data_IF_520916115451
#
_entry.id   IF_520916115451
#
_cell.length_a   1.000
_cell.length_b   1.000
_cell.length_c   1.000
_cell.angle_alpha   90.00
_cell.angle_beta   90.00
_cell.angle_gamma   90.00
#
_symmetry.space_group_name_H-M   'P 1'
#
loop_
_entity.id
_entity.type
_entity.pdbx_description
1 polymer ?
#
# COMPACT_ATOMS: atom_id res chain seq x y z
N UNK A 1 21.33 -8.54 -16.11
CA UNK A 1 20.33 -8.50 -15.27
C UNK A 1 20.13 -6.91 -14.62
N UNK A 2 19.16 -6.50 -15.53
CA UNK A 2 18.80 -4.95 -15.43
C UNK A 2 17.80 -5.16 -14.37
N UNK A 3 18.45 -4.04 -13.78
CA UNK A 3 17.22 -3.07 -12.38
C UNK A 3 16.43 -2.76 -13.54
N UNK A 4 15.18 -1.99 -13.79
CA UNK A 4 14.50 -1.09 -14.44
C UNK A 4 14.68 0.02 -13.80
N UNK A 5 15.66 0.88 -14.07
CA UNK A 5 15.61 2.49 -13.49
C UNK A 5 14.11 2.96 -13.56
N UNK A 6 13.47 3.15 -12.27
CA UNK A 6 12.11 3.47 -11.93
C UNK A 6 12.25 5.11 -12.78
N UNK A 7 11.47 5.27 -13.68
CA UNK A 7 11.93 6.60 -14.14
C UNK A 7 11.01 7.70 -13.37
N UNK A 8 11.21 8.64 -13.11
CA UNK A 8 10.24 9.49 -12.48
C UNK A 8 8.94 9.77 -12.75
N UNK A 9 8.57 9.71 -13.42
CA UNK A 9 7.47 9.78 -14.39
C UNK A 9 6.44 8.63 -14.51
N UNK A 10 7.00 7.31 -14.74
CA UNK A 10 6.29 6.50 -14.12
C UNK A 10 5.87 6.21 -13.02
N UNK A 11 7.12 6.12 -11.81
CA UNK A 11 6.45 6.73 -10.50
C UNK A 11 5.41 7.76 -10.26
N UNK A 12 5.24 8.99 -10.80
CA UNK A 12 3.99 9.17 -10.98
C UNK A 12 2.81 9.08 -11.15
N UNK A 13 2.83 8.61 -12.91
CA UNK A 13 1.46 7.63 -13.39
C UNK A 13 1.02 6.64 -12.28
N UNK A 14 2.13 6.22 -11.64
CA UNK A 14 1.75 4.60 -11.08
C UNK A 14 0.75 5.17 -9.54
N UNK A 15 1.72 6.77 -9.15
CA UNK A 15 1.33 6.85 -7.83
C UNK A 15 0.14 7.33 -8.01
N UNK A 16 -0.51 8.21 -8.70
CA UNK A 16 -1.68 8.95 -9.67
C UNK A 16 -2.46 7.55 -10.03
N UNK A 17 -2.16 6.39 -10.77
CA UNK A 17 -3.18 5.62 -11.16
C UNK A 17 -3.56 4.82 -9.56
N UNK A 18 -2.68 4.45 -8.44
CA UNK A 18 -2.85 3.93 -7.27
C UNK A 18 -4.15 4.68 -6.08
N UNK A 19 -3.91 5.78 -6.27
CA UNK A 19 -4.82 6.69 -6.06
C UNK A 19 -5.76 6.98 -6.64
N UNK A 20 -6.51 6.58 -7.42
CA UNK A 20 -7.84 6.03 -8.41
C UNK A 20 -8.86 5.42 -7.71
N UNK A 21 -8.06 4.07 -6.80
CA UNK A 21 -8.59 3.66 -6.52
C UNK A 21 -9.52 3.91 -4.84
N UNK A 22 -10.86 3.65 -5.21
CA UNK A 22 -11.71 3.92 -3.71
C UNK A 22 -10.57 3.30 -2.40
N UNK A 23 -10.59 2.43 -2.73
CA UNK A 23 -9.84 1.19 -1.82
C UNK A 23 -9.01 1.57 -1.15
N UNK A 24 -7.92 2.19 -1.93
CA UNK A 24 -6.40 2.51 -1.70
C UNK A 24 -6.50 3.73 -1.36
N UNK A 25 -7.77 4.41 -1.05
CA UNK A 25 -8.02 6.03 -0.88
C UNK A 25 -8.78 5.59 0.52
N UNK A 26 -9.12 4.69 0.97
CA UNK A 26 -9.89 4.57 2.09
C UNK A 26 -8.44 3.80 3.33
N UNK A 27 -7.53 2.86 2.92
CA UNK A 27 -6.80 2.27 3.35
C UNK A 27 -5.58 3.60 4.04
N UNK A 28 -5.19 4.37 2.82
CA UNK A 28 -4.51 5.26 3.32
C UNK A 28 -4.96 6.67 4.12
N UNK A 29 -6.47 6.59 4.06
CA UNK A 29 -6.80 7.53 5.55
C UNK A 29 -6.89 6.61 6.70
N UNK A 30 -6.57 5.56 6.96
CA UNK A 30 -6.48 4.69 8.03
C UNK A 30 -5.22 4.78 8.33
N UNK A 31 -4.37 4.63 7.15
CA UNK A 31 -3.14 4.63 8.01
C UNK A 31 -2.29 5.69 8.05
N UNK A 32 -3.00 6.57 7.36
CA UNK A 32 -2.46 8.45 7.91
C UNK A 32 -3.09 8.51 9.37
N UNK A 33 -3.91 8.20 9.96
CA UNK A 33 -4.02 7.77 11.62
C UNK A 33 -3.44 6.96 12.63
N UNK A 34 -2.88 6.33 12.09
CA UNK A 34 -2.14 4.98 12.51
C UNK A 34 -1.40 4.16 12.20
N UNK A 35 -0.60 3.87 12.22
CA UNK A 35 0.46 2.26 11.95
C UNK A 35 -0.66 1.02 12.05
N UNK A 36 -1.28 0.44 11.17
CA UNK A 36 -1.81 -1.39 10.81
C UNK A 36 -1.40 -2.48 10.05
N UNK A 37 -1.57 -3.42 11.06
CA UNK A 37 -1.15 -4.57 10.49
C UNK A 37 -1.94 -4.91 9.34
N UNK A 38 -1.68 -5.59 8.58
CA UNK A 38 -2.85 -6.08 7.47
C UNK A 38 -3.84 -6.52 7.88
N UNK A 39 -3.56 -7.53 9.05
CA UNK A 39 -4.81 -8.21 9.98
C UNK A 39 -5.56 -7.01 10.34
N UNK A 40 -5.23 -5.98 10.82
CA UNK A 40 -6.57 -4.97 11.18
C UNK A 40 -6.87 -3.79 10.13
N UNK A 41 -6.37 -3.81 9.08
CA UNK A 41 -6.63 -3.09 7.61
C UNK A 41 -7.72 -4.22 6.88
N UNK A 42 -7.76 -5.58 7.12
CA UNK A 42 -9.00 -6.14 6.72
C UNK A 42 -9.76 -6.38 7.58
N UNK A 43 -10.11 -6.13 9.07
CA UNK A 43 -11.22 -6.11 9.73
C UNK A 43 -11.51 -4.56 9.92
N UNK A 44 -11.01 -3.78 9.34
CA UNK A 44 -11.54 -2.36 9.22
C UNK A 44 -12.31 -2.04 8.10
N UNK A 45 -11.92 -2.69 6.72
CA UNK A 45 -12.58 -2.56 5.40
C UNK A 45 -13.35 -3.66 4.63
N UNK A 46 -13.61 -4.58 5.85
CA UNK A 46 -14.13 -5.73 5.68
C UNK A 46 -13.26 -6.42 4.18
N UNK A 47 -12.43 -6.45 3.96
CA UNK A 47 -11.40 -7.08 2.47
C UNK A 47 -10.61 -7.86 2.99
N UNK A 48 -10.73 -9.03 2.05
CA UNK A 48 -10.10 -10.19 2.28
C UNK A 48 -8.50 -9.74 2.09
N UNK A 49 -7.74 -10.82 2.55
CA UNK A 49 -6.55 -10.19 2.53
C UNK A 49 -5.64 -10.57 1.65
N UNK A 50 -5.94 -11.23 0.62
CA UNK A 50 -5.04 -11.10 -0.46
C UNK A 50 -5.24 -10.11 -1.72
N UNK A 51 -6.31 -9.46 -2.05
CA UNK A 51 -7.21 -8.27 -2.10
C UNK A 51 -6.14 -6.91 -1.33
N UNK A 52 -6.42 -6.94 0.12
CA UNK A 52 -5.33 -6.13 0.78
C UNK A 52 -3.90 -5.84 0.05
N UNK A 53 -3.49 -7.28 0.57
CA UNK A 53 -1.82 -7.68 0.00
C UNK A 53 -1.39 -6.99 -1.55
N UNK A 54 -2.16 -6.93 -2.14
CA UNK A 54 -2.07 -6.63 -3.94
C UNK A 54 -2.34 -4.73 -3.76
N UNK A 55 -2.96 -4.52 -3.33
CA UNK A 55 -3.00 -2.64 -2.96
C UNK A 55 -1.62 -2.33 -2.09
N UNK A 56 -1.39 -2.82 -1.11
CA UNK A 56 -0.38 -2.60 -0.36
C UNK A 56 0.64 -2.50 -0.94
N UNK A 57 1.02 -3.68 -1.32
CA UNK A 57 2.61 -4.15 -2.48
C UNK A 57 2.34 -3.12 -3.60
N UNK A 58 1.44 -2.28 -4.61
CA UNK A 58 1.71 -1.55 -5.32
C UNK A 58 1.68 0.07 -4.33
N UNK A 59 1.19 0.31 -3.41
CA UNK A 59 1.24 1.30 -2.54
C UNK A 59 2.76 1.51 -1.89
N UNK A 60 3.65 0.24 -1.69
CA UNK A 60 5.14 0.31 -1.60
C UNK A 60 6.05 0.56 -2.48
N UNK A 61 5.40 -0.36 -3.75
CA UNK A 61 6.51 0.31 -5.12
C UNK A 61 6.27 1.50 -5.61
N UNK A 62 4.90 2.32 -5.26
CA UNK A 62 4.44 3.86 -5.70
C UNK A 62 5.10 4.75 -4.69
N UNK A 63 5.85 4.56 -3.58
CA UNK A 63 6.40 4.91 -2.51
C UNK A 63 5.82 5.64 -1.53
N UNK A 64 4.22 5.51 -1.78
CA UNK A 64 2.66 5.99 -1.02
C UNK A 64 2.95 5.63 0.57
N UNK A 65 3.59 4.35 0.84
CA UNK A 65 3.93 3.98 2.03
C UNK A 65 4.53 3.46 2.52
N UNK A 66 5.25 2.84 3.34
CA UNK A 66 6.10 2.38 4.74
C UNK A 66 5.93 1.70 4.86
N UNK A 67 6.41 0.21 5.35
CA UNK A 67 6.40 -0.79 6.23
C UNK A 67 7.49 -0.70 7.36
N UNK A 68 7.35 -1.19 8.17
CA UNK A 68 7.65 -1.79 9.72
C UNK A 68 7.54 -2.75 9.93
N UNK A 69 8.44 -4.14 10.03
CA UNK A 69 8.42 -5.35 10.62
C UNK A 69 8.70 -5.08 12.23
N UNK A 70 7.49 -5.70 12.89
CA UNK A 70 7.56 -5.92 13.96
C UNK A 70 6.93 -7.34 14.57
N UNK A 71 8.47 -8.39 14.94
CA UNK A 71 8.21 -9.91 15.32
C UNK A 71 8.01 -10.46 14.05
N UNK A 72 6.65 -10.99 14.01
CA UNK A 72 6.21 -11.34 12.74
C UNK A 72 5.13 -10.70 11.59
N UNK A 73 4.75 -9.59 12.56
CA UNK A 73 3.95 -8.73 11.76
C UNK A 73 4.35 -7.64 11.33
N UNK A 74 3.96 -6.60 9.87
CA UNK A 74 3.85 -5.74 9.07
C UNK A 74 3.04 -5.26 9.17
N UNK A 75 3.50 -3.42 10.00
CA UNK A 75 2.94 -2.57 9.81
C UNK A 75 3.20 -1.62 8.87
#
# INVERSE_FOLDING_TARGET
>A
MQTPATTIPHLIAAGFYALSDPLIISMLELLRQQELCVCDLCKALGVNQSKLSFHLKTLKETALVHTRQEGRWIY
#
